data_IF_219465877054
#
_entry.id   IF_219465877054
#
_cell.length_a   1.000
_cell.length_b   1.000
_cell.length_c   1.000
_cell.angle_alpha   90.00
_cell.angle_beta   90.00
_cell.angle_gamma   90.00
#
_symmetry.space_group_name_H-M   'P 1'
#
loop_
_entity.id
_entity.type
_entity.pdbx_description
1 polymer ?
#
# COMPACT_ATOMS: atom_id res chain seq x y z
N UNK A 1 -50.43 41.10 3.57
CA UNK A 1 -49.86 40.23 5.16
C UNK A 1 -50.96 39.17 4.79
N UNK A 2 -50.08 37.74 5.34
CA UNK A 2 -50.60 36.46 5.82
C UNK A 2 -51.30 35.66 4.86
N UNK A 3 -51.76 34.84 4.44
CA UNK A 3 -49.90 34.04 4.98
C UNK A 3 -50.16 32.56 3.79
N UNK A 4 -48.72 32.20 3.88
CA UNK A 4 -48.32 30.88 3.20
C UNK A 4 -48.78 29.63 4.04
N UNK A 5 -49.88 28.89 3.28
CA UNK A 5 -49.90 27.60 3.98
C UNK A 5 -48.92 26.38 3.68
N UNK A 6 -47.91 26.24 4.80
CA UNK A 6 -47.02 25.01 4.95
C UNK A 6 -47.39 23.88 4.14
N UNK A 7 -47.58 23.24 3.50
CA UNK A 7 -47.97 21.88 2.83
C UNK A 7 -46.68 20.73 4.15
N UNK A 8 -46.86 20.11 4.59
CA UNK A 8 -46.05 19.06 5.51
C UNK A 8 -44.77 18.96 4.68
N UNK A 9 -43.76 19.32 4.18
CA UNK A 9 -42.70 18.49 3.67
C UNK A 9 -41.57 17.08 4.36
N UNK A 10 -42.80 16.01 4.00
CA UNK A 10 -41.75 14.97 4.52
C UNK A 10 -40.21 15.05 3.62
N UNK A 11 -39.41 14.13 4.32
CA UNK A 11 -37.91 14.27 3.75
C UNK A 11 -38.36 13.49 2.64
N UNK A 12 -37.75 13.76 1.53
CA UNK A 12 -37.77 12.96 0.10
C UNK A 12 -36.36 11.87 0.82
N UNK A 13 -36.62 10.56 1.17
CA UNK A 13 -35.62 9.44 0.85
C UNK A 13 -37.29 8.17 -0.48
N UNK A 14 -36.47 8.26 -1.43
CA UNK A 14 -36.81 7.34 -2.76
C UNK A 14 -36.64 6.01 -1.64
N UNK A 15 -37.85 5.81 -1.34
CA UNK A 15 -37.78 4.66 -1.15
C UNK A 15 -38.39 3.84 -2.39
N UNK A 16 -37.70 3.17 -3.11
CA UNK A 16 -38.20 2.40 -4.68
C UNK A 16 -39.56 1.74 -4.35
N UNK A 17 -40.48 1.88 -5.36
CA UNK A 17 -41.86 1.98 -5.75
C UNK A 17 -41.82 -0.09 -5.79
N UNK A 18 -40.37 -0.17 -5.15
CA UNK A 18 -40.00 -1.87 -5.47
C UNK A 18 -39.78 -2.70 -3.60
N UNK A 19 -39.61 -2.02 -2.83
CA UNK A 19 -39.42 -2.46 -1.45
C UNK A 19 -40.43 -3.52 -1.44
N UNK A 20 -39.65 -4.53 -0.78
CA UNK A 20 -41.21 -5.87 -0.20
C UNK A 20 -41.76 -4.86 0.67
N UNK A 21 -41.59 -3.59 2.08
CA UNK A 21 -42.20 -3.35 2.88
C UNK A 21 -43.71 -2.84 1.45
N UNK A 22 -43.23 -2.01 0.68
CA UNK A 22 -44.19 -1.59 0.09
C UNK A 22 -45.14 -2.28 -0.95
N UNK A 23 -44.74 -3.03 -1.15
CA UNK A 23 -45.13 -5.11 -2.26
C UNK A 23 -46.27 -4.97 -0.93
N UNK A 24 -45.69 -5.29 0.29
CA UNK A 24 -46.32 -6.13 1.07
C UNK A 24 -47.64 -5.44 1.87
N UNK A 25 -47.40 -4.10 1.26
CA UNK A 25 -48.81 -2.98 1.93
C UNK A 25 -49.80 -3.22 0.98
N UNK A 26 -49.16 -3.22 -0.85
CA UNK A 26 -50.25 -3.24 -1.64
C UNK A 26 -50.80 -4.31 -1.61
N UNK A 27 -50.10 -5.80 -1.20
CA UNK A 27 -50.73 -6.82 -1.47
C UNK A 27 -51.68 -6.95 0.18
N UNK A 28 -51.42 -6.50 0.89
CA UNK A 28 -52.18 -6.38 2.34
C UNK A 28 -53.72 -5.79 1.62
N UNK A 29 -54.02 -4.45 0.92
CA UNK A 29 -55.18 -3.91 0.20
C UNK A 29 -55.17 -4.70 -0.51
N UNK A 30 -55.14 -4.99 -1.63
CA UNK A 30 -55.64 -6.01 -2.66
C UNK A 30 -55.97 -7.45 -2.44
N UNK A 31 -55.66 -8.38 -1.34
CA UNK A 31 -55.93 -9.10 -0.90
C UNK A 31 -56.84 -9.23 -0.08
N UNK A 32 -57.25 -7.46 0.71
CA UNK A 32 -58.04 -7.55 1.66
C UNK A 32 -59.58 -7.19 1.14
N UNK A 33 -59.64 -6.75 0.08
CA UNK A 33 -60.55 -6.15 -1.09
C UNK A 33 -61.14 -7.92 -1.44
N UNK A 34 -60.38 -8.75 -2.00
CA UNK A 34 -60.92 -10.15 -2.97
C UNK A 34 -61.44 -10.84 -1.52
N UNK A 35 -60.80 -11.26 -0.37
CA UNK A 35 -60.75 -11.64 0.42
C UNK A 35 -62.10 -11.73 1.20
N UNK A 36 -62.61 -10.33 1.00
CA UNK A 36 -64.12 -9.87 1.49
C UNK A 36 -64.89 -10.36 0.85
N UNK A 37 -64.51 -10.06 -0.55
CA UNK A 37 -65.51 -10.79 -1.42
C UNK A 37 -65.86 -12.45 -1.46
N UNK A 38 -64.53 -13.65 -1.42
CA UNK A 38 -65.01 -14.67 -1.02
C UNK A 38 -65.26 -15.32 0.62
N UNK A 39 -65.15 -14.13 1.60
CA UNK A 39 -65.45 -14.70 2.56
C UNK A 39 -64.46 -15.46 3.84
N UNK A 40 -63.36 -15.27 3.03
CA UNK A 40 -62.20 -16.13 3.59
C UNK A 40 -61.59 -15.88 4.94
N UNK A 41 -61.38 -16.47 6.13
CA UNK A 41 -61.10 -16.30 7.13
C UNK A 41 -59.95 -15.59 7.66
N UNK A 42 -60.01 -14.60 8.65
CA UNK A 42 -59.41 -13.72 8.98
C UNK A 42 -58.17 -13.78 9.58
N UNK A 43 -57.94 -15.27 10.36
CA UNK A 43 -56.29 -15.69 10.74
C UNK A 43 -55.58 -16.57 9.34
N UNK A 44 -56.70 -16.77 8.55
CA UNK A 44 -56.06 -17.41 7.68
C UNK A 44 -54.53 -16.90 6.54
N UNK A 45 -55.32 -15.45 6.76
CA UNK A 45 -54.97 -14.19 6.10
C UNK A 45 -53.72 -13.44 6.22
N UNK A 46 -53.97 -13.48 8.11
CA UNK A 46 -52.44 -13.02 8.59
C UNK A 46 -51.61 -14.26 8.88
N UNK A 47 -51.83 -15.13 8.97
CA UNK A 47 -50.82 -16.61 8.83
C UNK A 47 -50.00 -16.09 7.81
N UNK A 48 -51.17 -16.13 6.19
CA UNK A 48 -49.73 -15.95 4.71
C UNK A 48 -49.03 -14.77 4.72
N UNK A 49 -49.82 -13.56 5.51
CA UNK A 49 -48.61 -12.24 5.69
C UNK A 49 -47.70 -12.33 6.32
N UNK A 50 -47.88 -12.94 7.55
CA UNK A 50 -46.57 -13.55 8.44
C UNK A 50 -45.95 -14.44 7.82
N UNK A 51 -45.88 -15.28 6.98
CA UNK A 51 -44.99 -16.27 6.43
C UNK A 51 -44.35 -15.42 5.70
N UNK A 52 -44.88 -14.60 4.94
CA UNK A 52 -44.15 -13.93 3.35
C UNK A 52 -43.29 -12.69 3.89
N UNK A 53 -43.80 -12.18 5.20
CA UNK A 53 -42.65 -11.38 6.16
C UNK A 53 -41.58 -12.11 6.29
N UNK A 54 -41.94 -13.43 6.79
CA UNK A 54 -40.50 -13.99 7.64
C UNK A 54 -39.96 -14.21 6.58
N UNK A 55 -40.31 -14.71 5.65
CA UNK A 55 -39.30 -15.18 4.17
C UNK A 55 -38.70 -13.75 3.44
N UNK A 56 -39.01 -13.07 3.35
CA UNK A 56 -38.18 -12.01 3.09
C UNK A 56 -37.51 -11.30 4.61
N UNK A 57 -37.60 -11.25 5.45
CA UNK A 57 -36.42 -11.24 6.63
C UNK A 57 -35.16 -12.17 6.46
N UNK A 58 -35.73 -13.48 6.13
CA UNK A 58 -35.10 -14.35 6.48
C UNK A 58 -34.15 -14.88 4.96
N UNK A 59 -34.27 -14.11 3.58
CA UNK A 59 -33.63 -14.04 2.48
C UNK A 59 -32.81 -12.82 2.53
N UNK A 60 -33.09 -11.60 3.78
CA UNK A 60 -32.26 -10.38 3.87
C UNK A 60 -30.91 -11.00 4.51
N UNK A 61 -31.60 -11.78 6.22
CA UNK A 61 -30.53 -12.30 7.00
C UNK A 61 -29.72 -13.54 6.12
N UNK A 62 -30.02 -14.23 5.23
CA UNK A 62 -28.78 -14.96 4.71
C UNK A 62 -27.99 -14.56 3.68
N UNK A 63 -28.31 -13.27 3.17
CA UNK A 63 -27.88 -12.20 2.27
C UNK A 63 -26.55 -11.58 2.96
N UNK A 64 -27.36 -11.18 4.27
CA UNK A 64 -25.82 -10.35 5.26
C UNK A 64 -25.07 -11.72 5.85
N UNK A 65 -25.52 -12.83 5.92
CA UNK A 65 -24.61 -13.35 6.33
C UNK A 65 -23.60 -14.02 5.47
N UNK A 66 -24.09 -14.05 3.96
CA UNK A 66 -22.83 -14.55 2.99
C UNK A 66 -22.23 -13.52 2.91
N UNK A 67 -22.35 -11.93 2.89
CA UNK A 67 -21.52 -11.29 3.06
C UNK A 67 -20.87 -11.12 4.56
N UNK A 68 -20.90 -11.57 5.29
CA UNK A 68 -19.85 -11.41 6.66
C UNK A 68 -19.43 -12.96 6.53
N UNK A 69 -19.58 -13.40 6.21
CA UNK A 69 -19.10 -14.86 5.47
C UNK A 69 -17.36 -14.67 4.61
N UNK A 70 -17.82 -13.79 3.21
CA UNK A 70 -17.18 -13.08 2.62
C UNK A 70 -16.01 -12.13 3.27
N UNK A 71 -16.66 -10.90 4.03
CA UNK A 71 -15.69 -10.25 4.68
C UNK A 71 -14.85 -11.35 5.34
N UNK A 72 -15.28 -11.79 6.40
CA UNK A 72 -14.03 -12.66 7.05
C UNK A 72 -13.14 -13.69 6.18
N UNK A 73 -13.75 -14.10 5.32
CA UNK A 73 -12.75 -14.85 4.53
C UNK A 73 -11.75 -13.95 3.98
N UNK A 74 -11.90 -12.82 3.31
CA UNK A 74 -11.19 -12.04 2.84
C UNK A 74 -9.62 -11.69 3.56
N UNK A 75 -10.59 -11.21 4.67
CA UNK A 75 -9.04 -10.75 5.86
C UNK A 75 -8.49 -11.95 6.57
N UNK A 76 -9.06 -13.01 6.18
CA UNK A 76 -8.03 -13.81 6.83
C UNK A 76 -7.18 -14.50 5.47
N UNK A 77 -7.60 -14.70 4.09
CA UNK A 77 -6.68 -14.70 3.12
C UNK A 77 -5.69 -13.71 3.26
N UNK A 78 -5.99 -12.50 3.57
CA UNK A 78 -4.89 -11.15 3.21
C UNK A 78 -3.76 -11.84 4.83
N UNK A 79 -4.31 -11.43 6.18
CA UNK A 79 -3.47 -12.26 6.61
C UNK A 79 -2.79 -13.13 6.89
N UNK A 80 -2.77 -14.73 5.89
CA UNK A 80 -2.39 -15.76 5.67
C UNK A 80 -1.04 -15.25 4.30
N UNK A 81 -1.77 -14.19 3.66
CA UNK A 81 -0.79 -13.86 2.74
C UNK A 81 0.60 -13.30 3.01
N UNK A 82 -0.14 -12.06 4.01
CA UNK A 82 0.74 -11.25 4.76
C UNK A 82 2.15 -12.22 5.71
N UNK A 83 1.55 -13.12 6.48
CA UNK A 83 2.04 -14.66 7.18
C UNK A 83 3.72 -15.20 5.88
N UNK A 84 3.03 -15.30 5.23
CA UNK A 84 3.46 -15.87 3.68
C UNK A 84 4.71 -15.31 3.20
N UNK A 85 4.31 -13.78 3.49
CA UNK A 85 5.69 -12.91 2.48
C UNK A 85 6.62 -12.83 3.55
N UNK A 86 6.07 -12.57 5.18
CA UNK A 86 7.25 -12.29 6.03
C UNK A 86 7.94 -14.00 5.87
N UNK A 87 6.98 -14.73 5.99
CA UNK A 87 8.05 -16.34 5.84
C UNK A 87 9.16 -16.18 5.06
N UNK A 88 8.89 -16.09 3.82
CA UNK A 88 9.50 -15.86 2.45
C UNK A 88 10.31 -14.76 2.62
N UNK A 89 10.56 -13.58 3.37
CA UNK A 89 11.20 -12.70 3.85
C UNK A 89 12.53 -13.30 4.49
N UNK A 90 12.01 -13.87 5.87
CA UNK A 90 12.80 -14.94 6.84
C UNK A 90 13.56 -15.84 5.93
N UNK A 91 13.12 -16.76 5.14
CA UNK A 91 13.58 -17.67 4.73
C UNK A 91 14.66 -17.48 3.39
N UNK A 92 14.64 -16.67 2.65
CA UNK A 92 15.36 -15.61 1.88
C UNK A 92 16.74 -14.98 2.53
N UNK A 93 16.14 -14.78 3.77
CA UNK A 93 17.29 -13.71 4.67
C UNK A 93 17.16 -12.31 4.25
N UNK A 94 17.87 -11.87 4.76
CA UNK A 94 18.42 -10.31 4.53
C UNK A 94 19.49 -10.39 2.59
N UNK A 95 20.06 -10.68 2.74
CA UNK A 95 20.91 -11.12 1.34
C UNK A 95 20.63 -11.62 -0.07
N UNK A 96 19.40 -11.81 -0.04
CA UNK A 96 18.54 -12.19 -1.07
C UNK A 96 17.51 -11.09 -1.58
N UNK A 97 17.55 -10.11 -1.27
CA UNK A 97 17.10 -8.92 -2.09
C UNK A 97 17.60 -8.46 -3.11
N UNK A 98 17.31 -8.50 -4.54
CA UNK A 98 18.10 -8.02 -6.04
C UNK A 98 18.35 -6.88 -5.98
N UNK A 99 17.81 -5.48 -4.95
CA UNK A 99 18.48 -4.36 -4.75
C UNK A 99 19.82 -4.04 -3.46
N UNK A 100 19.43 -5.25 -2.65
CA UNK A 100 20.88 -5.18 -1.89
C UNK A 100 21.87 -5.66 -2.19
N UNK A 101 22.11 -6.64 -3.43
CA UNK A 101 22.97 -7.12 -3.86
C UNK A 101 23.79 -5.79 -4.63
N UNK A 102 22.79 -5.22 -5.72
CA UNK A 102 23.12 -3.98 -6.48
C UNK A 102 24.08 -2.79 -5.59
N UNK A 103 23.24 -2.70 -4.62
CA UNK A 103 23.44 -1.97 -3.34
C UNK A 103 24.91 -1.77 -3.33
N UNK A 104 25.22 -3.28 -2.51
CA UNK A 104 26.65 -4.02 -1.91
C UNK A 104 27.70 -3.76 -3.30
N UNK A 105 27.90 -3.74 -4.44
CA UNK A 105 28.38 -3.75 -5.50
C UNK A 105 28.82 -2.20 -5.44
N UNK A 106 27.68 -1.32 -5.46
CA UNK A 106 27.87 -0.01 -5.63
C UNK A 106 29.02 0.86 -4.61
N UNK A 107 28.61 0.19 -3.20
CA UNK A 107 29.40 0.46 -1.57
C UNK A 107 30.87 -0.02 -2.17
N UNK A 108 30.76 -1.12 -2.84
CA UNK A 108 32.09 -1.85 -2.91
C UNK A 108 33.16 -1.10 -3.82
N UNK A 109 32.16 -0.94 -4.80
CA UNK A 109 32.80 -0.18 -6.30
C UNK A 109 33.70 1.31 -6.08
N UNK A 110 32.58 1.86 -5.00
CA UNK A 110 32.69 3.38 -4.46
C UNK A 110 34.33 3.12 -3.33
N UNK A 111 34.01 2.10 -2.36
CA UNK A 111 35.07 2.25 -1.76
C UNK A 111 36.09 1.89 -1.80
N UNK A 112 36.49 0.69 -3.19
CA UNK A 112 37.53 0.63 -3.96
C UNK A 112 38.07 1.89 -4.57
N UNK A 113 37.61 2.23 -4.76
CA UNK A 113 38.12 3.56 -5.45
C UNK A 113 38.58 4.78 -4.66
N UNK A 114 37.84 4.95 -3.76
CA UNK A 114 38.30 5.89 -2.35
C UNK A 114 39.61 5.18 -2.01
N UNK A 115 39.82 3.96 -2.09
CA UNK A 115 41.37 3.29 -1.49
C UNK A 115 42.35 3.16 -2.19
N UNK A 116 42.31 3.40 -3.68
CA UNK A 116 43.28 3.57 -4.72
C UNK A 116 43.19 5.08 -4.57
N UNK A 117 42.77 6.11 -4.41
CA UNK A 117 42.92 6.96 -4.96
C UNK A 117 43.83 7.55 -3.53
N UNK A 118 43.22 7.38 -2.25
CA UNK A 118 43.99 7.38 -1.37
C UNK A 118 45.36 6.98 -1.19
N UNK A 119 45.33 5.87 -1.80
CA UNK A 119 46.56 5.06 -2.03
C UNK A 119 47.44 6.19 -3.01
N UNK A 120 47.08 6.19 -3.85
CA UNK A 120 48.01 7.26 -4.86
C UNK A 120 48.59 8.35 -4.04
N UNK A 121 47.32 8.99 -3.55
CA UNK A 121 47.87 10.37 -2.71
C UNK A 121 48.72 10.37 -1.81
N UNK A 122 48.93 9.30 -1.21
CA UNK A 122 49.96 8.92 -0.27
C UNK A 122 51.62 8.34 -0.60
N UNK A 123 51.44 7.77 -2.26
CA UNK A 123 52.31 7.47 -2.55
C UNK A 123 52.98 6.00 -2.62
N UNK A 124 52.33 5.41 -2.03
CA UNK A 124 51.50 3.93 -1.61
C UNK A 124 51.09 2.70 -2.81
N UNK A 125 51.73 1.64 -2.35
CA UNK A 125 50.78 0.80 -3.50
C UNK A 125 49.35 0.07 -2.50
N UNK A 126 48.31 -0.27 -3.44
CA UNK A 126 46.97 0.04 -2.44
C UNK A 126 47.18 -1.43 -1.89
N UNK A 127 46.68 -2.06 -1.00
CA UNK A 127 46.41 -3.09 -0.47
C UNK A 127 45.02 -3.72 -1.06
N UNK A 128 45.20 -4.93 -1.48
CA UNK A 128 43.90 -5.36 -1.99
C UNK A 128 42.30 -5.54 -1.67
N UNK A 129 42.30 -5.79 -0.08
CA UNK A 129 40.84 -5.74 0.42
C UNK A 129 40.11 -4.70 0.97
N UNK A 130 39.27 -4.79 0.30
CA UNK A 130 38.03 -3.81 0.90
C UNK A 130 37.28 -4.47 0.88
N UNK A 131 37.03 -4.33 2.54
CA UNK A 131 36.11 -5.35 4.07
C UNK A 131 35.01 -4.37 3.59
N UNK A 132 33.43 -4.53 3.21
CA UNK A 132 32.19 -3.90 3.45
C UNK A 132 32.05 -4.46 4.19
N UNK A 133 31.04 -3.25 5.44
CA UNK A 133 30.31 -3.42 6.18
C UNK A 133 28.93 -4.39 6.08
N UNK A 134 28.67 -5.22 6.12
CA UNK A 134 27.03 -6.11 5.12
C UNK A 134 26.07 -5.24 6.13
N UNK A 135 26.47 -5.11 7.35
CA UNK A 135 25.14 -4.34 8.31
C UNK A 135 24.55 -3.17 7.90
N UNK A 136 25.37 -1.85 7.52
CA UNK A 136 24.83 -0.75 7.02
C UNK A 136 25.03 -0.42 5.70
N UNK A 137 24.27 -0.95 4.63
CA UNK A 137 24.41 -0.62 3.57
C UNK A 137 23.25 0.51 2.93
N UNK A 138 22.74 1.96 4.37
CA UNK A 138 22.18 2.64 4.46
C UNK A 138 22.25 4.28 3.02
N UNK A 139 21.57 4.44 2.51
CA UNK A 139 21.59 5.43 1.08
C UNK A 139 22.61 6.73 2.07
N UNK A 140 22.22 7.35 3.17
CA UNK A 140 23.00 8.30 4.05
C UNK A 140 24.69 7.51 3.80
N UNK A 141 25.15 6.87 4.30
CA UNK A 141 26.00 6.33 4.43
C UNK A 141 27.16 5.93 2.77
N UNK A 142 26.32 5.48 2.03
CA UNK A 142 26.88 5.68 0.71
C UNK A 142 26.76 7.26 -0.21
N UNK A 143 26.23 8.37 0.29
CA UNK A 143 26.57 9.33 -0.26
C UNK A 143 27.30 9.99 0.36
N UNK A 144 27.68 9.77 2.01
CA UNK A 144 29.18 9.73 2.75
C UNK A 144 30.19 9.36 2.08
N UNK A 145 30.49 8.63 1.32
CA UNK A 145 31.67 7.96 0.54
C UNK A 145 31.23 8.20 -0.80
N UNK A 146 30.22 9.14 -1.63
CA UNK A 146 30.76 9.52 -2.45
C UNK A 146 30.83 11.01 -2.67
N UNK A 147 30.85 11.53 -1.50
CA UNK A 147 31.42 12.67 -0.84
C UNK A 147 32.56 12.78 -0.61
N UNK A 148 33.12 11.60 -0.16
CA UNK A 148 34.50 11.87 0.57
C UNK A 148 35.11 11.23 -0.96
N UNK A 149 35.09 10.84 -1.41
CA UNK A 149 35.30 10.07 -3.19
C UNK A 149 35.58 11.40 -3.86
N UNK A 150 34.65 12.27 -4.30
CA UNK A 150 34.58 13.21 -5.03
C UNK A 150 35.90 14.09 -3.70
N UNK A 151 35.98 14.43 -2.91
CA UNK A 151 36.39 15.57 -2.18
C UNK A 151 38.52 14.71 -2.39
N UNK A 152 38.43 13.43 -2.69
CA UNK A 152 39.75 12.92 -3.04
C UNK A 152 40.19 13.23 -4.16
N UNK A 153 39.13 13.14 -5.63
CA UNK A 153 39.30 13.83 -6.52
C UNK A 153 39.84 14.81 -7.12
N UNK A 154 39.43 15.80 -5.88
CA UNK A 154 39.57 17.24 -6.19
C UNK A 154 41.05 17.53 -5.49
N UNK A 155 41.36 16.67 -4.60
CA UNK A 155 42.61 16.78 -4.30
C UNK A 155 43.57 16.11 -4.75
N UNK A 156 43.59 15.18 -5.45
CA UNK A 156 44.79 14.22 -6.31
C UNK A 156 44.91 15.36 -7.41
N UNK A 157 43.50 16.16 -8.33
CA UNK A 157 43.72 16.98 -9.17
C UNK A 157 44.38 18.55 -8.63
N UNK A 158 44.33 19.04 -7.76
CA UNK A 158 44.77 20.27 -7.06
C UNK A 158 46.49 19.83 -6.62
N UNK A 159 46.68 18.58 -5.99
CA UNK A 159 48.23 18.25 -6.56
C UNK A 159 48.32 17.65 -7.70
N UNK A 160 48.14 17.47 -8.42
CA UNK A 160 49.25 16.92 -10.14
C UNK A 160 48.87 18.62 -10.53
N UNK A 161 47.99 19.51 -10.43
CA UNK A 161 48.22 20.78 -11.09
C UNK A 161 49.64 21.52 -10.22
N UNK A 162 49.39 21.56 -8.79
CA UNK A 162 50.65 22.03 -8.08
C UNK A 162 52.17 21.44 -9.00
N UNK A 163 52.18 20.07 -9.13
CA UNK A 163 53.29 19.56 -10.03
C UNK A 163 53.31 20.02 -10.88
N UNK A 164 52.63 20.24 -11.80
CA UNK A 164 52.74 20.67 -13.43
C UNK A 164 52.87 22.36 -13.60
N UNK A 165 52.94 22.93 -12.73
CA UNK A 165 53.34 24.36 -12.46
C UNK A 165 55.05 24.54 -12.30
N UNK A 166 55.31 23.30 -11.14
CA UNK A 166 56.77 23.19 -10.18
C UNK A 166 57.85 22.81 -12.10
N UNK A 167 56.84 21.69 -12.60
CA UNK A 167 57.69 21.47 -13.91
C UNK A 167 57.91 22.16 -14.92
N UNK A 168 57.06 23.13 -15.46
CA UNK A 168 56.21 24.53 -16.24
C UNK A 168 57.53 25.45 -15.85
N UNK A 169 57.59 25.89 -14.71
CA UNK A 169 58.20 26.99 -13.88
C UNK A 169 59.79 26.21 -14.36
N UNK A 170 59.86 25.33 -13.35
CA UNK A 170 61.51 24.81 -13.88
C UNK A 170 62.27 25.05 -14.77
N UNK A 171 62.25 25.21 -15.95
CA UNK A 171 62.71 25.11 -17.68
C UNK A 171 62.84 27.15 -17.67
N UNK A 172 64.01 27.41 -16.84
CA UNK A 172 64.74 28.35 -17.37
C UNK A 172 65.96 27.74 -17.86
N UNK A 173 66.16 28.44 -19.35
CA UNK A 173 67.14 28.28 -20.05
C UNK A 173 68.54 29.00 -19.23
N UNK A 174 69.49 28.07 -18.94
CA UNK A 174 70.94 29.09 -18.68
C UNK A 174 71.10 29.05 -20.18
#
# INVERSE_FOLDING_TARGET
MGSFGMFPSFPSSAIPESSCGYLLQELKVWVGLIWDEVGQDQLERERILLELEQECIDMYRRKVDSANILRVCQHQALADSEAEFTNLLLSLGERSFPGREERMNQFREVQTQIQRIASEIAGHQPDCNVLVNEGDLSLKKLDKHQNELQRLHKEKNDRLRKVEDYIRGGAKPC
#
